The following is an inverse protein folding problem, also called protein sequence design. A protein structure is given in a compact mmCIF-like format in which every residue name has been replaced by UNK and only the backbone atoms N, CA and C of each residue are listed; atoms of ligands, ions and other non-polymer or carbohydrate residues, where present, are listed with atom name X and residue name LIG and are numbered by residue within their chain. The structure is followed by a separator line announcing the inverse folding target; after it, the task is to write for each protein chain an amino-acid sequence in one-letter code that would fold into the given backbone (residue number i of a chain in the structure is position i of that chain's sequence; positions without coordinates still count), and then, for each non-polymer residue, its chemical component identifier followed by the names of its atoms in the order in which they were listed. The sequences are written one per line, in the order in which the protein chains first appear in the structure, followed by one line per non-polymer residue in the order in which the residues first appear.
data_IF_394618188904
#
_entry.id   IF_394618188904
#
_cell.length_a   1.000
_cell.length_b   1.000
_cell.length_c   1.000
_cell.angle_alpha   90.00
_cell.angle_beta   90.00
_cell.angle_gamma   90.00
#
_symmetry.space_group_name_H-M   'P 1'
#
loop_
_entity.id
_entity.type
_entity.pdbx_description
1 polymer ?
#
# COMPACT_ATOMS: atom_id res chain seq x y z
N UNK A 1 6.95 8.75 4.32
CA UNK A 1 7.28 8.15 5.93
C UNK A 1 5.79 7.89 6.25
N UNK A 2 5.51 6.71 7.14
CA UNK A 2 4.81 6.23 8.06
C UNK A 2 5.16 5.38 9.24
N UNK A 3 4.13 5.22 9.97
CA UNK A 3 4.49 4.35 11.31
C UNK A 3 4.17 2.76 10.99
N UNK A 4 5.15 1.79 11.78
CA UNK A 4 5.13 0.47 11.38
C UNK A 4 4.02 -0.44 11.86
N UNK A 5 2.54 0.23 11.66
CA UNK A 5 1.66 -0.47 12.36
C UNK A 5 0.71 -0.64 10.95
N UNK A 6 -0.10 -1.84 11.05
CA UNK A 6 -1.10 -2.17 9.57
C UNK A 6 -2.43 -0.73 9.68
N UNK A 7 -2.92 -0.31 8.59
CA UNK A 7 -2.17 -0.73 7.55
C UNK A 7 -1.11 -0.59 6.39
N UNK A 8 -0.14 0.67 7.20
CA UNK A 8 0.64 1.37 6.63
C UNK A 8 1.82 0.15 6.41
N UNK A 9 2.02 -0.76 7.34
CA UNK A 9 3.21 -1.62 7.39
C UNK A 9 3.29 -2.94 6.26
N UNK A 10 1.52 -2.89 5.79
CA UNK A 10 1.28 -3.67 4.81
C UNK A 10 0.80 -3.36 3.43
N UNK A 11 0.60 -1.68 3.15
CA UNK A 11 0.78 -0.63 2.35
C UNK A 11 1.96 -0.42 1.90
N UNK A 12 2.83 -0.53 2.30
CA UNK A 12 4.89 0.29 2.67
C UNK A 12 5.48 -1.28 2.35
N UNK A 13 4.89 -2.66 2.22
CA UNK A 13 5.57 -3.80 2.17
C UNK A 13 6.74 -3.73 3.09
N UNK A 14 6.47 -3.26 4.44
CA UNK A 14 7.89 -3.75 5.31
C UNK A 14 8.88 -2.58 5.10
N UNK A 15 8.46 -1.43 4.43
CA UNK A 15 9.58 -0.41 4.23
C UNK A 15 10.29 -0.43 2.88
N UNK A 16 9.75 -1.08 2.21
CA UNK A 16 10.64 -1.63 0.73
C UNK A 16 9.85 -0.20 0.00
N UNK A 17 8.79 0.43 0.44
CA UNK A 17 7.87 1.50 -0.56
C UNK A 17 8.06 2.83 0.50
N UNK A 18 8.27 3.01 1.46
CA UNK A 18 8.63 3.96 2.09
C UNK A 18 9.42 4.29 3.28
N UNK A 19 9.75 5.11 3.97
CA UNK A 19 10.96 5.09 5.60
C UNK A 19 9.47 4.41 6.42
N UNK A 20 9.67 3.63 7.52
CA UNK A 20 8.73 3.53 8.32
C UNK A 20 9.70 3.79 9.68
N UNK A 21 8.69 4.32 10.66
CA UNK A 21 8.84 4.29 11.81
C UNK A 21 7.99 4.14 13.10
N UNK A 22 8.89 3.50 14.75
CA UNK A 22 7.88 2.94 15.38
C UNK A 22 7.04 3.73 15.64
N UNK A 23 5.54 3.51 15.90
CA UNK A 23 4.40 3.96 16.45
C UNK A 23 4.70 4.50 17.87
N UNK A 24 4.55 5.71 17.98
CA UNK A 24 4.71 6.02 19.37
C UNK A 24 6.16 6.49 20.13
N UNK A 25 7.12 6.00 19.10
CA UNK A 25 8.66 6.44 19.35
C UNK A 25 9.07 7.22 18.92
N UNK A 26 9.20 9.02 19.97
CA UNK A 26 9.88 10.28 18.71
C UNK A 26 11.13 10.20 18.31
N UNK A 27 11.91 8.99 19.24
CA UNK A 27 13.36 8.65 18.53
C UNK A 27 13.55 7.86 17.25
N UNK A 28 12.10 7.22 17.38
CA UNK A 28 12.46 6.46 16.22
C UNK A 28 11.61 7.26 14.72
N UNK A 29 10.91 8.23 15.27
CA UNK A 29 10.58 9.19 14.10
C UNK A 29 11.50 9.72 13.97
N UNK A 30 12.38 10.49 15.01
CA UNK A 30 13.50 11.41 14.49
C UNK A 30 14.57 10.88 13.67
N UNK A 31 14.69 9.38 14.17
CA UNK A 31 16.11 8.58 13.34
C UNK A 31 15.03 8.49 11.78
N UNK A 32 14.12 8.20 11.32
CA UNK A 32 13.65 7.91 10.30
C UNK A 32 14.00 9.27 9.03
N UNK A 33 13.05 10.47 9.98
CA UNK A 33 13.40 11.78 9.49
C UNK A 33 14.58 12.02 8.49
N UNK A 34 15.44 11.65 9.40
CA UNK A 34 16.63 11.93 9.03
C UNK A 34 17.42 11.34 8.31
N UNK A 35 17.07 9.94 7.94
CA UNK A 35 17.34 8.91 7.41
C UNK A 35 16.79 9.15 5.59
N UNK A 36 15.70 9.80 5.86
CA UNK A 36 14.41 10.09 4.35
C UNK A 36 15.25 11.46 3.86
N UNK A 37 15.80 12.33 5.06
CA UNK A 37 15.96 13.88 4.63
C UNK A 37 17.52 13.32 3.66
N UNK A 38 18.13 12.62 4.19
CA UNK A 38 19.77 12.29 4.08
C UNK A 38 19.71 11.19 2.96
N UNK A 39 18.71 10.51 2.76
CA UNK A 39 19.07 9.67 1.33
C UNK A 39 19.02 10.46 -0.04
N UNK A 40 20.05 9.57 -0.72
CA UNK A 40 20.05 9.70 -2.19
C UNK A 40 19.02 10.07 -2.87
N UNK A 41 19.44 10.78 -4.24
CA UNK A 41 17.84 10.70 -5.05
C UNK A 41 18.13 9.30 -6.11
N UNK A 42 18.76 8.22 -5.97
CA UNK A 42 18.56 7.29 -6.46
C UNK A 42 17.54 6.30 -5.73
N UNK A 43 17.72 5.96 -4.03
CA UNK A 43 16.96 5.34 -3.33
C UNK A 43 15.57 6.08 -2.88
N UNK A 44 15.44 7.60 -3.29
CA UNK A 44 13.89 8.19 -3.59
C UNK A 44 13.60 7.72 -4.78
N UNK A 45 14.12 7.77 -5.46
CA UNK A 45 13.41 7.37 -7.11
C UNK A 45 13.27 5.62 -7.00
N UNK A 46 13.66 4.81 -6.29
CA UNK A 46 13.38 3.14 -6.14
C UNK A 46 12.16 3.13 -5.18
N UNK A 47 12.48 3.91 -3.88
CA UNK A 47 11.10 3.90 -3.45
C UNK A 47 9.81 4.48 -4.21
N UNK A 48 10.16 5.21 -4.85
CA UNK A 48 8.96 6.29 -5.10
C UNK A 48 8.11 5.18 -6.73
N UNK A 49 9.33 4.31 -7.46
CA UNK A 49 8.87 3.21 -8.29
C UNK A 49 8.01 2.06 -8.12
N UNK A 50 8.96 1.64 -6.41
CA UNK A 50 8.20 0.74 -5.82
C UNK A 50 7.07 0.99 -5.78
N UNK A 51 6.46 1.96 -4.97
CA UNK A 51 5.10 2.66 -4.66
C UNK A 51 4.27 2.98 -5.76
N UNK A 52 4.65 3.64 -6.69
CA UNK A 52 4.18 3.70 -8.11
C UNK A 52 3.73 2.36 -8.71
N UNK A 53 4.81 0.86 -9.02
CA UNK A 53 4.12 -0.08 -8.99
C UNK A 53 3.39 -0.96 -8.56
N UNK A 54 3.14 -0.61 -6.81
CA UNK A 54 2.16 -1.53 -6.60
C UNK A 54 0.74 -0.33 -6.82
N UNK A 55 0.76 0.97 -6.82
CA UNK A 55 -0.39 1.02 -6.83
C UNK A 55 -1.19 0.97 -7.91
N UNK A 56 -0.42 0.61 -9.18
CA UNK A 56 -0.99 0.11 -10.36
C UNK A 56 -1.50 -1.14 -10.25
N UNK A 57 -0.22 -2.00 -9.46
CA UNK A 57 -0.87 -3.00 -9.61
C UNK A 57 -2.14 -3.44 -8.78
N UNK A 58 -2.54 -3.14 -7.62
CA UNK A 58 -3.31 -3.39 -6.50
C UNK A 58 -4.34 -2.79 -6.10
N UNK A 59 -4.00 -1.32 -6.42
CA UNK A 59 -4.39 -0.10 -5.51
C UNK A 59 -5.49 0.56 -6.48
N UNK A 60 -5.49 0.55 -7.58
CA UNK A 60 -6.21 1.04 -8.59
C UNK A 60 -7.93 0.70 -8.52
N UNK A 61 -9.01 1.75 -8.63
CA UNK A 61 -10.28 1.13 -8.49
C UNK A 61 -10.75 -0.01 -9.33
N UNK A 62 -10.49 0.19 -10.80
CA UNK A 62 -10.72 -0.79 -11.51
C UNK A 62 -9.93 -2.42 -10.93
N UNK A 63 -9.08 -2.23 -10.27
CA UNK A 63 -8.50 -3.75 -9.52
C UNK A 63 -9.36 -3.77 -8.68
N UNK A 64 -9.35 -3.12 -7.57
CA UNK A 64 -9.89 -2.89 -6.21
C UNK A 64 -11.34 -3.08 -5.97
N UNK A 65 -12.57 -2.81 -7.02
CA UNK A 65 -13.94 -3.23 -7.35
C UNK A 65 -14.14 -4.50 -8.23
N UNK A 66 -13.25 -4.94 -9.13
CA UNK A 66 -13.51 -5.94 -9.69
C UNK A 66 -13.79 -7.66 -9.11
N UNK A 67 -13.00 -8.12 -8.22
CA UNK A 67 -13.56 -9.16 -7.25
C UNK A 67 -15.49 -8.55 -6.82
N UNK A 68 -15.34 -7.75 -6.12
CA UNK A 68 -16.53 -7.04 -5.66
C UNK A 68 -17.91 -7.66 -6.51
N UNK A 69 -17.49 -6.81 -8.11
CA UNK A 69 -18.47 -6.97 -9.69
C UNK A 69 -18.29 -8.17 -9.85
N UNK A 70 -17.77 -9.26 -9.86
CA UNK A 70 -17.48 -10.75 -10.27
C UNK A 70 -18.20 -11.23 -8.90
N UNK A 71 -18.20 -10.68 -7.85
CA UNK A 71 -19.41 -11.57 -6.64
C UNK A 71 -21.12 -11.14 -6.95
N UNK A 72 -20.57 -9.71 -7.51
CA UNK A 72 -22.10 -9.50 -8.06
C UNK A 72 -22.74 -9.94 -9.30
N UNK A 73 -21.94 -10.02 -9.76
CA UNK A 73 -22.67 -11.06 -11.40
C UNK A 73 -22.95 -12.22 -11.09
N UNK A 74 -21.95 -12.88 -9.94
CA UNK A 74 -22.17 -14.61 -9.64
C UNK A 74 -23.70 -14.66 -9.05
N UNK A 75 -24.00 -13.64 -7.92
CA UNK A 75 -25.58 -13.88 -7.32
C UNK A 75 -26.55 -13.48 -7.82
N UNK A 76 -26.40 -12.84 -9.08
CA UNK A 76 -27.53 -12.58 -9.82
C UNK A 76 -27.82 -13.60 -10.95
N UNK A 77 -26.88 -14.09 -11.38
CA UNK A 77 -26.79 -15.78 -12.16
C UNK A 77 -27.41 -16.67 -11.96
N UNK A 78 -26.52 -16.75 -10.46
CA UNK A 78 -27.43 -17.84 -9.29
C UNK A 78 -28.62 -17.81 -9.06
N UNK A 79 -29.08 -16.08 -8.98
CA UNK A 79 -30.71 -16.22 -8.63
C UNK A 79 -31.70 -16.88 -9.59
N UNK A 80 -31.29 -16.06 -11.07
CA UNK A 80 -32.09 -16.74 -11.76
C UNK A 80 -32.10 -18.24 -12.34
N UNK A 81 -31.03 -18.90 -12.26
CA UNK A 81 -30.90 -20.43 -11.95
C UNK A 81 -32.08 -21.05 -11.40
N UNK A 82 -32.76 -20.35 -9.80
CA UNK A 82 -33.35 -20.81 -9.17
C UNK A 82 -34.79 -20.38 -9.21
N UNK A 83 -34.72 -19.82 -10.64
CA UNK A 83 -36.30 -18.99 -10.68
C UNK A 83 -36.91 -20.07 -11.91
#
# INVERSE_FOLDING_TARGET
MASDVAPHLEVFDAGSRAWLFKKGDAESFKTTLEAMLNASPEVCAEKTKAALAAVNKQYVWKKSLKPLLDVLKESVQGHRLNQ
#
